data_IF_894491003112
#
_entry.id   IF_894491003112
#
_cell.length_a   1.000
_cell.length_b   1.000
_cell.length_c   1.000
_cell.angle_alpha   90.00
_cell.angle_beta   90.00
_cell.angle_gamma   90.00
#
_symmetry.space_group_name_H-M   'P 1'
#
loop_
_entity.id
_entity.type
_entity.pdbx_description
1 polymer ?
#
# COMPACT_ATOMS: atom_id res chain seq x y z
N UNK A 1 51.98 -57.83 12.36
CA UNK A 1 50.53 -57.03 12.89
C UNK A 1 49.84 -56.70 12.14
N UNK A 2 48.57 -57.21 11.78
CA UNK A 2 47.67 -56.85 10.68
C UNK A 2 46.32 -56.22 11.23
N UNK A 3 46.75 -54.99 11.06
CA UNK A 3 45.15 -53.93 11.38
C UNK A 3 43.81 -53.96 11.04
N UNK A 4 43.20 -54.96 11.41
CA UNK A 4 41.25 -55.22 10.69
C UNK A 4 41.08 -53.85 10.72
N UNK A 5 40.64 -53.18 9.48
CA UNK A 5 39.95 -52.01 9.36
C UNK A 5 38.75 -52.04 9.54
N UNK A 6 37.79 -51.86 10.77
CA UNK A 6 36.45 -51.95 10.58
C UNK A 6 35.66 -50.95 9.71
N UNK A 7 35.08 -51.43 8.94
CA UNK A 7 34.34 -50.56 7.60
C UNK A 7 32.88 -49.99 8.48
N UNK A 8 33.21 -48.79 8.95
CA UNK A 8 32.20 -48.40 9.05
C UNK A 8 30.87 -48.39 8.27
N UNK A 9 29.88 -48.56 8.66
CA UNK A 9 28.47 -48.61 7.97
C UNK A 9 27.74 -47.31 7.46
N UNK A 10 28.14 -47.00 6.63
CA UNK A 10 27.73 -45.50 6.43
C UNK A 10 26.43 -46.10 6.11
N UNK A 11 25.31 -45.53 6.88
CA UNK A 11 23.87 -45.55 7.15
C UNK A 11 23.56 -44.26 6.15
N UNK A 12 23.17 -44.72 4.86
CA UNK A 12 22.62 -43.59 4.00
C UNK A 12 21.20 -43.52 3.65
N UNK A 13 20.90 -42.40 3.66
CA UNK A 13 19.15 -41.86 3.91
C UNK A 13 18.45 -42.81 3.02
N UNK A 14 17.46 -43.62 3.07
CA UNK A 14 16.33 -44.06 2.12
C UNK A 14 15.82 -43.10 1.73
N UNK A 15 15.55 -43.41 0.17
CA UNK A 15 14.74 -43.20 -0.95
C UNK A 15 13.16 -42.73 -0.12
N UNK A 16 12.58 -43.99 0.89
CA UNK A 16 11.19 -43.80 1.18
C UNK A 16 11.16 -42.76 2.52
N UNK A 17 12.14 -42.21 3.65
CA UNK A 17 12.45 -41.52 3.99
C UNK A 17 12.18 -39.76 3.28
N UNK A 18 12.51 -39.98 2.15
CA UNK A 18 12.81 -38.30 1.73
C UNK A 18 11.13 -38.64 1.39
N UNK A 19 10.40 -39.64 0.49
CA UNK A 19 9.26 -39.41 -0.16
C UNK A 19 8.15 -39.17 1.33
N UNK A 20 8.36 -39.73 2.44
CA UNK A 20 7.05 -39.32 3.39
C UNK A 20 7.14 -37.38 3.71
N UNK A 21 8.74 -37.43 3.99
CA UNK A 21 8.58 -36.27 4.08
C UNK A 21 8.20 -34.75 3.16
N UNK A 22 8.34 -35.25 1.96
CA UNK A 22 7.78 -34.53 0.97
C UNK A 22 6.10 -34.53 1.02
N UNK A 23 5.11 -35.72 1.45
CA UNK A 23 4.01 -35.64 1.19
C UNK A 23 3.80 -35.09 2.86
N UNK A 24 4.40 -35.17 3.80
CA UNK A 24 3.79 -34.34 4.99
C UNK A 24 3.48 -32.85 4.78
N UNK A 25 4.96 -32.55 3.48
CA UNK A 25 5.32 -31.08 3.85
C UNK A 25 3.94 -30.46 2.64
N UNK A 26 3.73 -31.19 1.85
CA UNK A 26 2.42 -31.18 0.67
C UNK A 26 1.55 -31.09 1.35
N UNK A 27 0.97 -31.57 2.58
CA UNK A 27 -0.58 -31.62 2.91
C UNK A 27 -0.38 -30.41 4.05
N UNK A 28 0.82 -30.19 4.67
CA UNK A 28 0.77 -28.61 5.42
C UNK A 28 0.40 -27.64 4.61
N UNK A 29 1.46 -27.65 3.01
CA UNK A 29 1.52 -26.49 2.47
C UNK A 29 0.04 -25.99 1.07
N UNK A 30 -0.95 -27.65 1.51
CA UNK A 30 -1.79 -27.23 0.90
C UNK A 30 -3.05 -26.68 1.23
N UNK A 31 -2.53 -26.41 2.94
CA UNK A 31 -4.13 -25.55 4.05
C UNK A 31 -3.19 -24.40 4.10
N UNK A 32 -1.73 -24.06 4.37
CA UNK A 32 -1.15 -22.86 4.80
C UNK A 32 -1.21 -22.00 3.66
N UNK A 33 -0.74 -22.42 2.25
CA UNK A 33 -1.04 -21.26 1.02
C UNK A 33 -2.14 -20.46 0.75
N UNK A 34 -3.12 -20.38 0.66
CA UNK A 34 -4.32 -20.03 0.53
C UNK A 34 -4.99 -19.11 1.86
N UNK A 35 -4.53 -19.76 3.40
CA UNK A 35 -4.70 -18.63 4.05
C UNK A 35 -3.47 -17.65 4.42
N UNK A 36 -2.33 -18.02 4.15
CA UNK A 36 -1.19 -16.80 3.99
C UNK A 36 -1.54 -15.60 2.65
N UNK A 37 -1.80 -16.12 2.09
CA UNK A 37 -2.60 -15.22 0.41
C UNK A 37 -3.12 -14.46 0.97
N UNK A 38 -4.47 -14.84 1.16
CA UNK A 38 -5.70 -14.15 2.34
C UNK A 38 -4.97 -13.17 3.17
N UNK A 39 -4.03 -13.54 4.52
CA UNK A 39 -3.68 -12.59 5.09
C UNK A 39 -2.90 -11.34 4.65
N UNK A 40 -1.83 -11.99 3.90
CA UNK A 40 -1.35 -10.91 2.91
C UNK A 40 -1.77 -9.92 2.09
N UNK A 41 -3.08 -10.30 1.75
CA UNK A 41 -3.98 -9.38 1.54
C UNK A 41 -4.67 -8.83 2.15
N UNK A 42 -5.06 -8.70 2.87
CA UNK A 42 -5.36 -8.33 4.40
C UNK A 42 -4.21 -7.43 4.52
N UNK A 43 -2.86 -7.25 5.25
CA UNK A 43 -2.00 -6.57 5.39
C UNK A 43 -2.09 -5.79 4.16
N UNK A 44 -1.98 -5.88 2.84
CA UNK A 44 -1.69 -4.59 1.65
C UNK A 44 -2.89 -3.73 2.12
N UNK A 45 -4.05 -4.44 2.24
CA UNK A 45 -4.91 -3.21 2.27
C UNK A 45 -5.20 -2.53 3.48
N UNK A 46 -4.69 -2.90 4.46
CA UNK A 46 -4.67 -1.82 5.88
C UNK A 46 -3.14 -1.37 5.81
N UNK A 47 -1.86 -1.82 5.00
CA UNK A 47 -0.89 -0.94 4.94
C UNK A 47 -1.50 0.55 3.74
N UNK A 48 -2.45 -0.17 2.87
CA UNK A 48 -3.05 1.42 2.01
C UNK A 48 -3.87 2.28 2.79
N UNK A 49 -4.51 2.04 3.46
CA UNK A 49 -5.56 2.18 4.32
C UNK A 49 -4.43 3.45 5.92
N UNK A 50 -3.70 2.99 6.23
CA UNK A 50 -2.69 3.84 6.85
C UNK A 50 -2.19 4.67 6.74
N UNK A 51 -1.40 4.15 4.88
CA UNK A 51 -0.60 5.32 4.29
C UNK A 51 -1.23 6.33 3.69
N UNK A 52 -2.82 6.41 3.22
CA UNK A 52 -4.40 7.36 2.91
C UNK A 52 -4.42 7.89 4.07
N UNK A 53 -4.43 7.47 5.62
CA UNK A 53 -4.46 8.37 6.14
C UNK A 53 -3.38 9.23 7.11
N UNK A 54 -2.06 8.96 6.53
CA UNK A 54 -0.84 9.93 6.79
C UNK A 54 -0.79 10.99 5.75
N UNK A 55 -1.68 10.38 4.27
CA UNK A 55 -1.64 11.37 3.20
C UNK A 55 -2.72 12.49 3.85
N UNK A 56 -3.84 11.95 4.14
CA UNK A 56 -4.87 12.62 5.34
C UNK A 56 -4.73 13.81 5.66
N UNK A 57 -3.83 13.31 6.92
CA UNK A 57 -3.05 14.36 8.12
C UNK A 57 -2.11 15.14 7.58
N UNK A 58 -1.44 14.70 6.28
CA UNK A 58 -0.50 15.96 5.52
C UNK A 58 -1.26 16.79 5.23
N UNK A 59 -2.41 16.34 4.04
CA UNK A 59 -3.10 17.63 3.85
C UNK A 59 -4.09 18.42 4.48
N UNK A 60 -4.69 17.55 5.77
CA UNK A 60 -5.23 18.68 6.72
C UNK A 60 -4.49 20.04 7.30
N UNK A 61 -3.16 19.57 7.58
CA UNK A 61 -1.95 19.68 8.36
C UNK A 61 -1.67 21.29 7.09
N UNK A 62 -1.50 20.85 5.83
CA UNK A 62 -1.32 21.97 4.87
C UNK A 62 -2.33 23.03 4.63
N UNK A 63 -3.73 22.75 4.76
CA UNK A 63 -4.46 23.20 4.80
C UNK A 63 -5.02 24.02 5.84
N UNK A 64 -4.60 23.73 6.86
CA UNK A 64 -4.33 24.53 8.30
C UNK A 64 -3.28 25.53 8.09
N UNK A 65 -2.23 25.19 7.57
CA UNK A 65 -0.97 26.35 7.15
C UNK A 65 -1.49 27.11 6.04
N UNK A 66 -2.52 26.98 5.21
CA UNK A 66 -2.96 27.82 4.44
C UNK A 66 -2.30 27.81 2.85
N UNK A 67 -1.15 26.46 3.01
CA UNK A 67 -0.68 26.15 1.77
C UNK A 67 -1.78 25.44 0.26
N UNK A 68 -3.10 24.78 1.08
CA UNK A 68 -3.36 24.31 0.21
C UNK A 68 -4.46 24.49 0.94
N UNK A 69 -5.36 25.34 -0.40
CA UNK A 69 -6.42 26.11 -0.38
C UNK A 69 -7.93 25.25 -1.02
N UNK A 70 -8.81 25.18 0.10
CA UNK A 70 -10.04 23.83 -0.38
C UNK A 70 -10.71 25.13 -1.03
N UNK A 71 -11.31 24.94 -2.38
CA UNK A 71 -12.47 25.38 -2.89
C UNK A 71 -14.07 24.60 -3.40
N UNK A 72 -14.53 25.52 -3.93
CA UNK A 72 -15.65 24.38 -4.30
C UNK A 72 -15.94 23.74 -5.40
N UNK A 73 -14.65 24.00 -6.20
CA UNK A 73 -13.91 23.18 -7.27
C UNK A 73 -13.50 22.08 -6.62
N UNK A 74 -12.84 20.98 -7.32
CA UNK A 74 -12.15 20.01 -6.33
C UNK A 74 -10.72 20.52 -7.23
N UNK A 75 -9.74 20.07 -5.99
CA UNK A 75 -8.18 20.31 -6.48
C UNK A 75 -7.77 18.95 -5.58
N UNK A 76 -6.87 18.18 -6.74
CA UNK A 76 -6.89 16.81 -6.74
C UNK A 76 -5.17 17.10 -7.20
N UNK A 77 -4.07 15.93 -6.31
CA UNK A 77 -3.18 15.75 -6.27
C UNK A 77 -3.08 14.21 -6.27
N UNK A 78 -2.16 13.65 -7.54
CA UNK A 78 -1.84 12.15 -7.75
C UNK A 78 -0.05 12.15 -6.98
N UNK A 79 -0.08 11.47 -6.11
CA UNK A 79 1.18 10.64 -5.93
C UNK A 79 1.69 9.32 -6.56
N UNK A 80 2.31 9.90 -7.24
CA UNK A 80 3.27 8.72 -8.34
C UNK A 80 4.67 8.62 -8.04
N UNK A 81 5.15 7.49 -7.74
CA UNK A 81 6.72 7.33 -7.42
C UNK A 81 7.64 8.10 -6.96
N UNK A 82 7.58 8.66 -5.67
CA UNK A 82 8.16 9.96 -5.32
C UNK A 82 7.89 11.45 -6.02
N UNK A 83 7.09 11.46 -6.63
CA UNK A 83 6.52 12.95 -6.93
C UNK A 83 4.73 13.10 -6.30
N UNK A 84 4.60 14.33 -6.33
CA UNK A 84 3.43 14.73 -6.18
C UNK A 84 2.88 15.59 -7.52
N UNK A 85 2.21 15.23 -8.14
CA UNK A 85 1.39 16.01 -9.12
C UNK A 85 0.11 16.65 -8.89
N UNK A 86 0.20 17.75 -8.99
CA UNK A 86 -1.27 18.53 -9.54
C UNK A 86 -2.52 18.20 -11.08
N UNK A 87 -3.40 17.66 -10.89
CA UNK A 87 -4.07 17.28 -11.76
C UNK A 87 -4.45 19.32 -12.53
N UNK A 88 -4.02 19.01 -13.72
CA UNK A 88 -3.87 20.52 -14.58
C UNK A 88 -5.55 20.99 -15.11
N UNK A 89 -6.62 20.14 -14.69
CA UNK A 89 -8.11 20.34 -15.34
C UNK A 89 -8.93 20.69 -13.70
N UNK A 90 -7.94 21.24 -12.82
CA UNK A 90 -8.94 21.56 -11.45
C UNK A 90 -9.04 22.71 -11.76
N UNK A 91 -9.97 23.60 -10.91
CA UNK A 91 -9.79 24.58 -10.99
C UNK A 91 -9.00 25.59 -10.21
N UNK A 92 -8.25 26.82 -10.53
CA UNK A 92 -7.39 27.97 -10.38
C UNK A 92 -5.92 27.61 -11.59
N UNK A 93 -5.81 28.63 -11.39
CA UNK A 93 -4.50 28.96 -12.07
C UNK A 93 -3.35 28.05 -12.03
N UNK A 94 -3.17 27.15 -13.10
CA UNK A 94 -1.58 26.02 -13.06
C UNK A 94 -0.97 26.54 -11.21
N UNK A 95 -0.10 27.71 -11.43
CA UNK A 95 0.74 27.88 -10.77
C UNK A 95 0.49 28.08 -8.92
N UNK A 96 -1.03 27.82 -8.79
CA UNK A 96 -1.25 27.80 -7.15
C UNK A 96 -1.05 26.45 -6.46
N UNK A 97 -1.65 25.25 -7.41
CA UNK A 97 -2.07 23.83 -7.44
C UNK A 97 -0.68 23.02 -7.59
N UNK A 98 0.31 23.84 -8.24
CA UNK A 98 1.70 23.38 -8.17
C UNK A 98 2.86 23.47 -7.17
N UNK A 99 2.20 24.48 -6.04
CA UNK A 99 2.91 24.86 -5.37
C UNK A 99 1.98 24.25 -4.04
N UNK A 100 1.30 23.76 -4.11
CA UNK A 100 0.31 22.89 -3.24
C UNK A 100 1.27 21.25 -3.30
N UNK A 101 0.95 21.04 -4.74
CA UNK A 101 1.57 19.71 -4.75
C UNK A 101 3.21 19.27 -4.37
N UNK A 102 3.81 20.39 -4.32
CA UNK A 102 5.45 20.41 -3.80
C UNK A 102 5.43 20.41 -2.20
N UNK A 103 4.47 21.43 -1.76
CA UNK A 103 4.20 21.40 -0.19
C UNK A 103 3.75 20.25 0.11
N UNK A 104 2.70 19.46 -0.17
CA UNK A 104 2.56 17.55 0.16
C UNK A 104 4.11 17.15 -0.02
N UNK A 105 4.34 17.11 -0.84
CA UNK A 105 5.76 16.39 -0.91
C UNK A 105 6.59 16.60 -0.51
N UNK A 106 6.60 17.90 -0.18
CA UNK A 106 7.88 17.97 1.04
C UNK A 106 7.64 17.46 2.52
N UNK A 107 5.98 17.44 2.85
CA UNK A 107 5.82 17.40 3.68
C UNK A 107 5.71 16.01 4.08
N UNK A 108 5.43 15.21 2.80
CA UNK A 108 5.48 13.47 3.54
C UNK A 108 6.78 12.92 3.60
N UNK A 109 7.95 13.45 2.89
CA UNK A 109 9.34 13.19 2.77
C UNK A 109 9.44 11.82 1.80
N UNK A 110 8.80 11.10 1.89
CA UNK A 110 8.81 9.38 0.97
C UNK A 110 6.99 9.76 1.26
N UNK A 111 6.97 9.39 -0.53
CA UNK A 111 5.66 9.15 -0.45
C UNK A 111 5.11 7.44 -0.87
N UNK A 112 3.95 7.39 0.11
CA UNK A 112 3.64 5.85 0.00
C UNK A 112 3.07 5.76 -1.16
N UNK A 113 2.93 4.82 -2.12
CA UNK A 113 2.48 3.38 -2.79
C UNK A 113 1.79 2.29 -2.90
N UNK A 114 0.36 2.58 -3.22
CA UNK A 114 -0.79 1.39 -2.94
C UNK A 114 0.24 -0.18 -2.87
N UNK A 115 -0.24 -0.65 -2.34
CA UNK A 115 0.06 -2.25 -2.04
C UNK A 115 -1.38 -3.11 -2.53
N UNK A 116 -2.09 -2.84 -2.21
CA UNK A 116 -3.33 -3.76 -2.48
C UNK A 116 -3.67 -3.82 -3.57
N UNK A 117 -3.57 -2.84 -4.19
CA UNK A 117 -4.01 -3.10 -5.97
C UNK A 117 -2.99 -2.09 -6.94
N UNK A 118 -1.66 -3.24 -7.78
CA UNK A 118 -0.63 -3.09 -8.79
C UNK A 118 -0.96 -2.02 -9.69
N UNK A 119 0.15 -1.35 -10.09
CA UNK A 119 0.00 0.27 -10.68
C UNK A 119 -0.60 0.93 -10.74
N UNK A 120 -1.58 1.10 -9.11
CA UNK A 120 -2.20 2.14 -8.73
C UNK A 120 -1.51 3.29 -8.00
N UNK A 121 -2.05 4.73 -7.91
CA UNK A 121 -1.66 5.50 -7.57
C UNK A 121 -2.56 6.29 -6.64
N UNK A 122 -2.51 7.01 -5.14
CA UNK A 122 -2.82 7.80 -4.49
C UNK A 122 -3.06 9.07 -4.99
N UNK A 123 -4.57 9.27 -4.86
CA UNK A 123 -5.18 10.70 -5.24
C UNK A 123 -6.08 11.16 -3.96
N UNK A 124 -5.57 12.19 -3.91
CA UNK A 124 -5.75 12.97 -3.13
C UNK A 124 -6.98 14.20 -3.17
N UNK A 125 -8.16 14.38 -3.30
CA UNK A 125 -8.96 15.36 -3.38
C UNK A 125 -9.25 16.18 -2.47
N UNK A 126 -9.17 17.48 -2.23
CA UNK A 126 -10.06 18.29 -1.12
C UNK A 126 -10.33 19.44 -1.79
N UNK A 127 -11.74 19.27 -1.62
CA UNK A 127 -12.83 20.51 -1.80
C UNK A 127 -14.14 21.49 -0.40
N UNK A 128 -14.43 22.04 -0.80
CA UNK A 128 -15.53 22.90 0.21
C UNK A 128 -15.27 24.18 0.24
N UNK A 129 -15.00 24.89 1.33
CA UNK A 129 -14.68 25.72 1.61
C UNK A 129 -13.68 26.27 2.99
N UNK A 130 -12.83 27.52 3.15
CA UNK A 130 -11.87 27.07 4.06
C UNK A 130 -12.63 27.08 5.68
N UNK A 131 -13.52 27.46 5.86
CA UNK A 131 -14.32 27.10 6.86
C UNK A 131 -14.85 25.53 6.73
N UNK A 132 -15.26 24.80 6.09
CA UNK A 132 -15.40 23.52 5.80
C UNK A 132 -14.66 22.67 4.91
N UNK A 133 -13.25 21.67 5.12
CA UNK A 133 -12.43 21.48 4.08
C UNK A 133 -13.20 20.06 4.43
N UNK A 134 -13.19 19.52 3.10
CA UNK A 134 -13.37 18.13 2.89
C UNK A 134 -12.05 17.90 1.85
N UNK A 135 -11.58 16.58 2.30
CA UNK A 135 -10.42 15.72 2.00
C UNK A 135 -10.52 14.47 1.50
N UNK A 136 -10.31 13.68 0.71
CA UNK A 136 -10.56 12.81 0.39
C UNK A 136 -9.06 11.97 -0.23
N UNK A 137 -8.91 10.50 0.00
CA UNK A 137 -7.95 9.99 -0.57
C UNK A 137 -8.28 8.86 -1.08
N UNK A 138 -8.12 8.58 -2.06
CA UNK A 138 -8.55 7.56 -3.22
C UNK A 138 -6.98 6.49 -3.83
N UNK A 139 -7.99 5.48 -3.92
CA UNK A 139 -6.94 4.52 -4.93
C UNK A 139 -7.72 4.20 -5.82
N UNK A 140 -7.14 4.35 -7.48
CA UNK A 140 -7.80 4.30 -8.51
C UNK A 140 -9.35 4.88 -8.19
N UNK A 141 -10.53 4.37 -8.18
CA UNK A 141 -11.90 4.70 -8.22
C UNK A 141 -12.43 4.63 -6.93
N UNK A 142 -11.95 4.08 -5.73
CA UNK A 142 -12.15 3.59 -4.83
C UNK A 142 -11.76 4.73 -3.47
N UNK A 143 -12.77 5.46 -2.67
CA UNK A 143 -12.57 5.61 -1.68
C UNK A 143 -11.66 4.97 -0.40
N UNK A 144 -10.31 5.47 0.07
CA UNK A 144 -9.51 4.71 1.06
C UNK A 144 -9.83 5.40 2.54
N UNK A 145 -10.22 6.15 2.40
CA UNK A 145 -10.09 7.55 3.85
C UNK A 145 -10.63 8.85 3.60
N UNK A 146 -11.64 9.18 4.48
CA UNK A 146 -11.47 8.84 5.83
C UNK A 146 -12.43 7.69 5.63
N UNK A 147 -13.73 7.64 4.98
CA UNK A 147 -14.19 6.20 4.84
C UNK A 147 -14.17 5.26 3.87
N UNK A 148 -13.88 4.40 3.95
CA UNK A 148 -13.28 3.08 2.63
C UNK A 148 -14.77 2.71 2.16
N UNK A 149 -15.24 3.40 1.02
CA UNK A 149 -16.41 2.84 0.37
C UNK A 149 -16.08 1.25 0.16
N UNK A 150 -17.44 0.52 0.35
CA UNK A 150 -18.16 -0.66 1.12
C UNK A 150 -17.07 -1.78 -0.50
N UNK A 151 -16.89 -0.83 -1.68
CA UNK A 151 -15.74 -1.71 -2.41
C UNK A 151 -14.37 -1.81 -2.18
N UNK A 152 -13.89 -1.16 -1.14
CA UNK A 152 -12.53 -1.43 -0.79
C UNK A 152 -12.02 -2.28 0.41
N UNK A 153 -12.94 -3.71 0.37
CA UNK A 153 -12.62 -4.27 0.98
C UNK A 153 -12.91 -5.77 0.12
N UNK A 154 -10.87 -6.04 0.27
CA UNK A 154 -10.38 -7.47 -0.11
C UNK A 154 -10.91 -8.47 -0.83
N UNK A 155 -11.81 -7.97 -1.91
CA UNK A 155 -12.85 -9.38 -2.25
C UNK A 155 -13.01 -8.89 -4.08
N UNK A 156 -11.74 -8.26 -4.51
CA UNK A 156 -12.18 -8.25 -6.14
C UNK A 156 -10.37 -9.57 -5.93
#
# INVERSE_FOLDING_TARGET
MNKKRQNKKNKGFTLIELIIVIAIIAILAAIAIPNFLSIQRKARVKADIASAKTIYDATSALIAEGKIVPTSSKVTFTLDNGKVTPNPEDAGEPKTNANAANALQSYLQTIPKPESIANQKFKVTVEGSESSPTIQVDIGSDNVYPVASAGYELNK
#
